data_IF_494483318615
#
_entry.id   IF_494483318615
#
_cell.length_a   1.000
_cell.length_b   1.000
_cell.length_c   1.000
_cell.angle_alpha   90.00
_cell.angle_beta   90.00
_cell.angle_gamma   90.00
#
_symmetry.space_group_name_H-M   'P 1'
#
loop_
_entity.id
_entity.type
_entity.pdbx_description
1 polymer ?
#
# COMPACT_ATOMS: atom_id res chain seq x y z
N UNK A 1 1.44 16.80 15.40
CA UNK A 1 2.99 16.53 14.28
C UNK A 1 4.07 16.46 14.78
N UNK A 2 4.83 15.36 14.82
CA UNK A 2 6.06 15.08 14.91
C UNK A 2 7.11 15.49 14.38
N UNK A 3 8.16 16.21 14.52
CA UNK A 3 8.92 16.89 13.53
C UNK A 3 10.20 15.82 13.28
N UNK A 4 10.37 15.06 12.09
CA UNK A 4 11.31 14.56 12.21
C UNK A 4 12.14 14.99 11.15
N UNK A 5 13.89 14.66 10.94
CA UNK A 5 14.98 15.11 9.57
C UNK A 5 15.52 13.87 9.59
N UNK A 6 15.70 13.82 7.76
CA UNK A 6 15.98 12.76 7.37
C UNK A 6 17.06 13.51 6.33
N UNK A 7 18.48 12.59 6.43
CA UNK A 7 19.27 13.13 5.23
C UNK A 7 18.98 12.48 3.40
N UNK A 8 18.92 13.40 2.74
CA UNK A 8 18.60 12.58 1.41
C UNK A 8 20.17 13.28 0.42
N UNK A 9 20.03 12.19 -0.13
CA UNK A 9 21.44 12.81 -1.24
C UNK A 9 20.98 14.18 -2.16
N UNK A 10 21.75 14.57 -2.00
CA UNK A 10 21.26 16.35 -3.37
C UNK A 10 20.53 15.62 -4.63
N UNK A 11 20.95 14.81 -5.11
CA UNK A 11 20.21 14.22 -6.41
C UNK A 11 18.78 13.80 -5.88
N UNK A 12 18.49 13.43 -4.46
CA UNK A 12 17.17 13.07 -4.89
C UNK A 12 16.10 14.59 -4.21
N UNK A 13 17.01 15.05 -3.24
CA UNK A 13 16.74 16.64 -3.17
C UNK A 13 16.10 17.36 -4.38
N UNK A 14 16.73 17.18 -5.05
CA UNK A 14 16.48 18.08 -6.48
C UNK A 14 15.29 17.87 -7.13
N UNK A 15 15.77 16.34 -7.14
CA UNK A 15 14.12 15.43 -7.96
C UNK A 15 13.10 15.95 -7.20
N UNK A 16 12.79 15.73 -5.89
CA UNK A 16 11.45 16.33 -5.25
C UNK A 16 11.23 17.62 -5.16
N UNK A 17 12.27 18.60 -5.17
CA UNK A 17 11.55 19.75 -5.78
C UNK A 17 11.09 20.11 -7.09
N UNK A 18 11.50 19.32 -7.83
CA UNK A 18 11.08 19.79 -9.19
C UNK A 18 9.72 18.96 -9.68
N UNK A 19 9.33 17.84 -8.70
CA UNK A 19 8.20 17.27 -8.49
C UNK A 19 7.08 18.55 -7.99
N UNK A 20 7.74 19.12 -6.95
CA UNK A 20 6.74 19.72 -6.02
C UNK A 20 6.60 20.60 -7.27
N UNK A 21 7.44 21.53 -8.06
CA UNK A 21 6.94 22.68 -8.56
C UNK A 21 6.11 21.68 -9.48
N UNK A 22 6.26 20.41 -10.22
CA UNK A 22 5.67 20.10 -11.34
C UNK A 22 4.00 20.33 -10.79
N UNK A 23 3.67 19.27 -9.54
CA UNK A 23 2.53 19.49 -8.96
C UNK A 23 2.37 20.31 -8.63
N UNK A 24 2.86 21.83 -8.18
CA UNK A 24 2.00 22.85 -7.68
C UNK A 24 2.21 22.53 -5.80
N UNK A 25 2.33 21.70 -5.35
CA UNK A 25 2.14 21.51 -4.15
C UNK A 25 3.68 21.45 -3.09
N UNK A 26 3.21 21.23 -1.74
CA UNK A 26 4.50 21.28 -1.26
C UNK A 26 5.56 19.86 -0.92
N UNK A 27 6.53 20.18 -1.07
CA UNK A 27 7.61 19.27 -0.87
C UNK A 27 7.21 18.19 0.08
N UNK A 28 6.83 19.11 1.16
CA UNK A 28 6.33 18.15 2.92
C UNK A 28 5.05 17.07 2.89
N UNK A 29 3.86 18.14 1.43
CA UNK A 29 3.54 16.97 1.21
C UNK A 29 3.28 15.89 0.50
N UNK A 30 4.14 15.82 -0.01
CA UNK A 30 4.33 14.93 -1.10
C UNK A 30 5.30 13.70 -0.39
N UNK A 31 6.26 14.46 0.66
CA UNK A 31 6.24 13.54 1.39
C UNK A 31 5.89 11.97 1.84
N UNK A 32 4.88 13.54 2.68
CA UNK A 32 3.77 12.33 3.85
C UNK A 32 3.02 11.26 2.63
N UNK A 33 2.43 12.03 1.53
CA UNK A 33 2.11 11.54 0.14
C UNK A 33 2.66 9.96 0.38
N UNK A 34 3.60 10.22 -0.14
CA UNK A 34 4.78 8.88 -0.25
C UNK A 34 4.98 7.89 0.99
N UNK A 35 4.70 8.55 2.01
CA UNK A 35 5.05 7.77 3.38
C UNK A 35 3.61 6.85 3.28
N UNK A 36 2.57 7.81 2.91
CA UNK A 36 1.56 6.90 3.14
C UNK A 36 1.56 5.76 2.45
N UNK A 37 1.71 5.92 1.07
CA UNK A 37 1.50 5.02 0.22
C UNK A 37 2.32 3.45 0.40
N UNK A 38 3.22 3.96 0.58
CA UNK A 38 4.69 3.23 0.50
C UNK A 38 4.99 2.59 1.37
N UNK A 39 4.69 3.23 2.84
CA UNK A 39 5.63 2.37 3.94
C UNK A 39 4.14 2.17 4.92
N UNK A 40 3.29 3.16 4.58
CA UNK A 40 2.37 2.76 5.86
C UNK A 40 0.82 2.44 4.63
N UNK A 41 1.46 2.00 3.19
CA UNK A 41 -0.12 1.45 2.68
C UNK A 41 -0.76 -0.07 3.58
N UNK A 42 -2.40 0.73 3.78
CA UNK A 42 -2.85 -0.52 4.21
C UNK A 42 -2.43 -1.86 3.75
N UNK A 43 -2.19 -3.42 4.49
CA UNK A 43 -2.54 -4.48 4.04
C UNK A 43 -3.74 -4.99 3.60
N UNK A 44 -3.72 -5.34 2.02
CA UNK A 44 -4.91 -5.32 1.70
C UNK A 44 -6.11 -7.01 2.73
N UNK A 45 -6.77 -6.34 3.59
CA UNK A 45 -7.88 -7.08 3.96
C UNK A 45 -8.91 -7.20 3.45
N UNK A 46 -9.22 -9.33 3.32
CA UNK A 46 -10.46 -9.84 2.77
C UNK A 46 -10.46 -10.37 1.64
N UNK A 47 -11.58 -11.59 1.43
CA UNK A 47 -11.95 -12.56 0.32
C UNK A 47 -11.31 -12.21 -0.81
N UNK A 48 -11.07 -11.56 -1.96
CA UNK A 48 -10.44 -10.85 -2.31
C UNK A 48 -9.10 -9.99 -2.10
N UNK A 49 -8.51 -10.44 -0.96
CA UNK A 49 -7.78 -9.96 -0.05
C UNK A 49 -8.49 -9.81 1.21
N UNK A 50 -9.48 -11.08 1.71
CA UNK A 50 -10.60 -10.87 2.45
C UNK A 50 -10.24 -12.33 3.88
N UNK A 51 -9.19 -12.83 3.10
CA UNK A 51 -8.81 -13.92 4.25
C UNK A 51 -7.42 -14.76 3.93
N UNK A 52 -6.74 -14.52 5.46
CA UNK A 52 -5.50 -15.19 5.67
C UNK A 52 -4.94 -17.03 5.62
N UNK A 53 -6.44 -17.30 5.65
CA UNK A 53 -6.01 -18.87 5.52
C UNK A 53 -6.46 -19.90 4.74
N UNK A 54 -5.76 -20.98 4.62
CA UNK A 54 -5.96 -22.12 3.02
C UNK A 54 -7.83 -23.00 3.22
N UNK A 55 -7.87 -22.37 1.89
CA UNK A 55 -9.45 -22.33 1.56
C UNK A 55 -9.44 -24.11 1.92
N UNK A 56 -10.42 -24.57 2.48
CA UNK A 56 -10.61 -26.20 2.82
C UNK A 56 -11.06 -26.53 1.84
N UNK A 57 -11.47 -25.78 0.85
CA UNK A 57 -12.17 -26.51 -0.64
C UNK A 57 -12.14 -25.73 -1.47
N UNK A 58 -12.64 -25.54 -3.09
CA UNK A 58 -12.23 -24.73 -4.09
C UNK A 58 -14.01 -24.75 -4.53
N UNK A 59 -14.00 -23.42 -5.14
CA UNK A 59 -15.72 -23.43 -5.34
C UNK A 59 -15.93 -24.42 -6.34
N UNK A 60 -15.24 -25.17 -6.94
CA UNK A 60 -16.09 -25.80 -8.11
C UNK A 60 -16.20 -27.42 -7.58
N UNK A 61 -15.85 -27.60 -6.26
CA UNK A 61 -16.49 -28.68 -5.09
C UNK A 61 -17.43 -28.40 -4.25
N UNK A 62 -18.34 -27.57 -5.39
CA UNK A 62 -19.36 -27.07 -4.07
C UNK A 62 -20.44 -27.80 -4.53
N UNK A 63 -20.21 -28.61 -5.53
CA UNK A 63 -21.20 -29.41 -5.61
C UNK A 63 -21.40 -30.68 -4.74
N UNK A 64 -19.78 -31.01 -4.82
CA UNK A 64 -19.65 -32.44 -4.19
C UNK A 64 -20.04 -32.77 -2.40
N UNK A 65 -20.28 -31.53 -2.01
CA UNK A 65 -20.12 -31.25 -0.71
C UNK A 65 -20.98 -32.28 -0.20
N UNK A 66 -21.98 -32.62 -0.96
CA UNK A 66 -23.33 -33.44 -0.66
C UNK A 66 -23.23 -34.93 -1.15
N UNK A 67 -22.56 -34.89 -1.77
CA UNK A 67 -22.28 -36.58 -2.28
C UNK A 67 -21.85 -37.37 -1.55
N UNK A 68 -21.59 -37.67 -0.03
CA UNK A 68 -20.86 -38.25 0.54
C UNK A 68 -21.58 -38.36 2.15
N UNK A 69 -22.96 -39.39 2.45
CA UNK A 69 -23.39 -38.71 3.91
C UNK A 69 -22.16 -38.78 4.94
#
# INVERSE_FOLDING_TARGET
>A
MEKTQVYLRKEELEALRQAAARSGRSVAELIREAIRKVVLRPRSTGPVALWDGEPKRTSLEHDSVHDEP
#
